data_IF_575411754148
#
_entry.id   IF_575411754148
#
_cell.length_a   1.000
_cell.length_b   1.000
_cell.length_c   1.000
_cell.angle_alpha   90.00
_cell.angle_beta   90.00
_cell.angle_gamma   90.00
#
_symmetry.space_group_name_H-M   'P 1'
#
loop_
_entity.id
_entity.type
_entity.pdbx_description
1 polymer ?
#
# COMPACT_ATOMS: atom_id res chain seq x y z
N UNK A 1 -15.55 11.00 2.45
CA UNK A 1 -15.32 11.29 1.18
C UNK A 1 -15.92 10.33 0.37
N UNK A 2 -15.97 11.01 -0.97
CA UNK A 2 -16.87 9.99 -1.87
C UNK A 2 -16.22 10.06 -3.12
N UNK A 3 -16.86 9.39 -4.61
CA UNK A 3 -16.80 9.12 -5.71
C UNK A 3 -14.87 8.99 -5.86
N UNK A 4 -14.59 8.76 -7.43
CA UNK A 4 -13.36 8.76 -7.35
C UNK A 4 -11.77 8.96 -6.77
N UNK A 5 -12.10 10.39 -6.42
CA UNK A 5 -10.95 10.86 -5.73
C UNK A 5 -11.15 9.92 -4.39
N UNK A 6 -11.71 10.43 -4.16
CA UNK A 6 -11.52 9.36 -2.47
C UNK A 6 -11.39 7.79 -2.61
N UNK A 7 -11.71 7.43 -3.55
CA UNK A 7 -11.19 5.87 -3.76
C UNK A 7 -9.85 5.82 -3.68
N UNK A 8 -8.98 7.12 -4.58
CA UNK A 8 -7.90 6.95 -4.97
C UNK A 8 -7.04 7.57 -3.79
N UNK A 9 -7.91 8.55 -2.76
CA UNK A 9 -7.08 8.71 -1.51
C UNK A 9 -7.00 7.49 -0.92
N UNK A 10 -8.00 6.34 -0.63
CA UNK A 10 -8.16 5.47 0.14
C UNK A 10 -6.58 4.84 -0.16
N UNK A 11 -6.66 4.21 -1.82
CA UNK A 11 -5.42 3.34 -2.40
C UNK A 11 -4.51 3.85 -2.07
N UNK A 12 -3.90 4.92 -2.16
CA UNK A 12 -2.66 5.88 -2.24
C UNK A 12 -1.95 5.98 -0.47
N UNK A 13 -3.48 6.23 0.34
CA UNK A 13 -3.07 6.22 1.70
C UNK A 13 -2.82 4.96 2.07
N UNK A 14 -3.27 3.55 1.86
CA UNK A 14 -3.24 2.41 2.09
C UNK A 14 -1.42 2.10 1.49
N UNK A 15 -1.29 2.35 0.27
CA UNK A 15 0.25 2.48 -0.22
C UNK A 15 1.14 3.19 0.29
N UNK A 16 0.99 4.20 0.92
CA UNK A 16 1.57 4.99 1.75
C UNK A 16 1.73 4.16 3.22
N UNK A 17 0.93 4.02 3.82
CA UNK A 17 0.88 3.46 5.27
C UNK A 17 1.63 2.35 5.22
N UNK A 18 1.31 1.45 4.06
CA UNK A 18 1.98 0.05 3.89
C UNK A 18 3.63 -0.02 3.49
N UNK A 19 4.04 1.41 3.06
CA UNK A 19 5.15 1.04 2.51
C UNK A 19 6.05 1.66 3.75
N UNK A 20 5.24 2.56 4.71
CA UNK A 20 6.21 2.95 5.97
C UNK A 20 6.09 1.97 6.53
N UNK A 21 4.92 1.58 6.69
CA UNK A 21 4.91 0.52 7.99
C UNK A 21 6.17 -0.83 7.97
N UNK A 22 6.32 -1.21 6.68
CA UNK A 22 7.01 -2.24 6.42
C UNK A 22 8.64 -1.89 6.35
N UNK A 23 8.90 -0.93 5.92
CA UNK A 23 10.37 -0.14 5.87
C UNK A 23 10.71 0.26 7.60
N UNK A 24 10.06 0.92 8.44
CA UNK A 24 10.27 0.40 9.72
C UNK A 24 10.23 -0.29 10.59
N UNK A 25 9.31 -1.62 10.63
CA UNK A 25 9.00 -2.90 11.29
C UNK A 25 10.40 -3.83 11.07
N UNK A 26 10.94 -3.70 10.12
CA UNK A 26 11.14 -4.80 9.30
C UNK A 26 13.01 -4.59 9.94
N UNK A 27 14.04 -5.12 9.87
CA UNK A 27 15.29 -5.15 10.42
C UNK A 27 15.93 -4.43 8.94
N UNK A 28 15.24 -3.97 8.04
CA UNK A 28 15.96 -3.44 6.22
C UNK A 28 17.04 -1.74 6.86
N UNK A 29 16.50 -1.55 8.25
CA UNK A 29 17.90 -0.22 8.14
C UNK A 29 18.83 -0.38 8.52
N UNK A 30 19.19 -2.09 9.03
CA UNK A 30 20.38 -2.64 9.47
C UNK A 30 21.25 -3.32 8.08
N UNK A 31 20.14 -3.94 7.10
CA UNK A 31 20.54 -4.41 6.31
C UNK A 31 20.98 -4.17 4.92
N UNK A 32 20.63 -2.89 4.67
CA UNK A 32 20.37 -2.07 3.48
C UNK A 32 21.13 -0.73 3.76
N UNK A 33 21.84 -0.16 2.71
CA UNK A 33 22.53 0.92 2.49
C UNK A 33 21.08 2.35 2.91
N UNK A 34 21.68 3.46 2.63
CA UNK A 34 21.21 4.31 3.33
C UNK A 34 20.09 4.72 2.05
N UNK A 35 20.74 4.57 0.91
CA UNK A 35 20.41 5.34 -0.65
C UNK A 35 18.75 4.53 -0.89
N UNK A 36 18.68 3.49 -0.47
CA UNK A 36 17.91 2.68 -0.82
C UNK A 36 16.42 3.70 0.03
N UNK A 37 16.58 3.73 0.98
CA UNK A 37 15.82 4.66 1.88
C UNK A 37 15.37 6.64 1.32
N UNK A 38 16.36 6.76 0.61
CA UNK A 38 16.52 7.80 -0.19
C UNK A 38 15.25 7.58 -1.83
N UNK A 39 15.57 6.23 -1.85
CA UNK A 39 14.44 6.47 -3.09
C UNK A 39 13.18 6.20 -2.59
N UNK A 40 12.88 5.15 -1.68
CA UNK A 40 11.98 4.36 -1.11
C UNK A 40 11.04 5.61 -0.79
N UNK A 41 11.55 6.54 0.68
CA UNK A 41 11.53 7.81 0.89
C UNK A 41 11.05 8.73 -0.27
N UNK A 42 11.62 9.18 -1.10
CA UNK A 42 10.64 9.95 -2.33
C UNK A 42 9.35 9.04 -3.14
N UNK A 43 9.57 8.19 -2.99
CA UNK A 43 8.43 7.12 -3.45
C UNK A 43 7.11 7.45 -2.91
N UNK A 44 7.31 7.25 -1.47
CA UNK A 44 6.61 6.55 -0.26
C UNK A 44 5.58 8.95 -0.02
N UNK A 45 6.70 9.86 -0.47
CA UNK A 45 6.14 10.82 -0.28
C UNK A 45 5.43 11.45 -1.50
N UNK A 46 5.99 10.74 -2.18
CA UNK A 46 4.97 11.25 -3.78
C UNK A 46 3.07 10.55 -3.80
N UNK A 47 2.94 9.07 -3.29
CA UNK A 47 2.03 8.70 -2.77
C UNK A 47 1.47 9.37 -1.86
N UNK A 48 1.75 10.02 -0.78
CA UNK A 48 1.21 10.52 0.32
C UNK A 48 0.43 12.04 0.16
N UNK A 49 1.64 12.79 -0.71
CA UNK A 49 1.00 14.00 -1.42
C UNK A 49 -0.30 13.63 -2.14
N UNK A 50 0.34 12.42 -3.18
CA UNK A 50 -0.71 12.12 -3.85
C UNK A 50 -2.22 11.74 -3.16
N UNK A 51 -2.23 11.14 -1.88
CA UNK A 51 -3.22 10.54 -0.93
C UNK A 51 -4.18 12.01 -0.37
N UNK A 52 -3.38 12.91 -0.05
CA UNK A 52 -3.57 14.09 0.82
C UNK A 52 -4.22 14.78 -0.18
N UNK A 53 -3.40 14.80 -1.68
CA UNK A 53 -4.68 15.96 -2.78
C UNK A 53 -5.91 14.78 -2.92
N UNK A 54 -6.07 14.01 -3.36
CA UNK A 54 -7.15 12.79 -3.46
C UNK A 54 -8.24 12.92 -2.24
N UNK A 55 -7.56 13.08 -0.74
CA UNK A 55 -8.89 13.48 0.03
C UNK A 55 -9.15 14.28 0.09
N UNK A 56 -8.32 15.70 -0.35
CA UNK A 56 -9.18 16.80 -0.05
C UNK A 56 -10.32 17.16 -1.64
N UNK A 57 -9.88 17.20 -2.61
CA UNK A 57 -10.52 16.76 -3.88
C UNK A 57 -12.17 15.58 -3.62
N UNK A 58 -11.76 14.71 -3.18
CA UNK A 58 -13.24 13.73 -2.33
C UNK A 58 -13.57 13.96 -1.41
N UNK A 59 -13.49 15.40 -0.62
CA UNK A 59 -13.87 16.12 0.39
C UNK A 59 -15.19 16.07 0.34
N UNK A 60 -16.36 15.42 1.61
CA UNK A 60 -17.80 15.66 1.44
C UNK A 60 -17.67 16.76 2.28
N UNK A 61 -18.66 18.25 2.36
CA UNK A 61 -18.98 18.94 3.13
C UNK A 61 -19.66 18.33 4.40
N UNK A 62 -19.33 18.74 5.61
CA UNK A 62 -20.04 18.21 7.17
C UNK A 62 -19.70 16.91 7.53
N UNK A 63 -18.71 16.21 6.24
CA UNK A 63 -18.20 14.85 7.00
C UNK A 63 -17.23 15.22 8.24
N UNK A 64 -17.04 15.04 9.55
CA UNK A 64 -16.18 15.02 10.57
C UNK A 64 -15.04 14.20 9.97
N UNK A 65 -15.12 12.43 9.63
CA UNK A 65 -14.59 12.07 9.12
C UNK A 65 -13.62 12.15 7.59
N UNK A 66 -14.28 12.05 6.91
CA UNK A 66 -13.12 13.15 5.99
C UNK A 66 -12.67 14.50 6.43
N UNK A 67 -12.30 15.42 6.94
CA UNK A 67 -12.08 16.26 7.23
C UNK A 67 -10.72 15.50 7.99
N UNK A 68 -11.19 14.89 8.80
CA UNK A 68 -9.47 14.22 9.69
C UNK A 68 -8.47 13.12 8.73
N UNK A 69 -9.27 12.34 7.62
CA UNK A 69 -8.62 11.78 7.05
C UNK A 69 -7.79 12.45 5.59
N UNK A 70 -8.52 13.73 5.51
CA UNK A 70 -7.34 14.78 4.80
C UNK A 70 -6.35 15.45 5.73
N UNK A 71 -6.68 15.47 7.00
CA UNK A 71 -6.02 16.20 7.88
C UNK A 71 -4.50 15.26 8.33
N UNK A 72 -4.80 14.37 8.46
CA UNK A 72 -4.01 13.05 9.02
C UNK A 72 -3.00 12.99 7.55
N UNK A 73 -3.41 12.37 6.16
CA UNK A 73 -2.82 12.56 5.00
C UNK A 73 -2.21 13.79 4.65
N UNK A 74 -2.17 15.38 4.91
CA UNK A 74 -1.27 15.64 5.18
C UNK A 74 -0.63 15.62 6.30
N UNK A 75 -0.78 15.87 7.07
CA UNK A 75 -0.06 15.34 8.04
C UNK A 75 1.22 14.28 7.79
N UNK A 76 0.49 13.05 7.54
CA UNK A 76 1.87 12.06 7.03
C UNK A 76 2.31 12.53 5.90
N UNK A 77 2.36 13.09 4.74
CA UNK A 77 2.78 13.54 3.52
C UNK A 77 4.02 14.67 4.13
N UNK A 78 3.67 15.76 4.81
CA UNK A 78 4.92 16.74 5.61
C UNK A 78 5.70 16.04 6.56
N UNK A 79 5.60 14.43 7.32
CA UNK A 79 6.26 14.14 7.90
C UNK A 79 7.13 12.82 7.17
N UNK A 80 6.64 12.61 6.36
CA UNK A 80 7.37 12.16 5.68
C UNK A 80 8.14 12.59 4.37
N UNK A 81 8.16 14.01 4.06
CA UNK A 81 9.03 15.54 3.89
C UNK A 81 10.04 15.42 4.74
N UNK A 82 9.39 15.94 5.50
CA UNK A 82 10.54 15.68 6.93
C UNK A 82 11.71 14.92 6.84
N UNK A 83 11.17 13.44 6.79
CA UNK A 83 12.01 12.57 6.87
C UNK A 83 12.65 12.39 5.45
N UNK A 84 12.02 12.94 4.67
CA UNK A 84 12.84 12.35 3.19
C UNK A 84 14.24 13.88 3.45
N UNK A 85 14.04 15.00 3.82
CA UNK A 85 14.69 15.69 3.77
C UNK A 85 15.78 15.42 4.90
N UNK A 86 15.60 15.28 5.93
CA UNK A 86 16.85 14.23 7.06
C UNK A 86 17.64 13.02 6.79
N UNK A 87 17.32 12.10 5.39
CA UNK A 87 18.12 11.24 4.83
C UNK A 87 18.88 12.42 3.87
N UNK A 88 18.56 13.55 3.09
CA UNK A 88 19.46 13.96 2.12
C UNK A 88 20.35 15.10 3.01
N UNK A 89 19.40 15.29 4.20
CA UNK A 89 20.70 16.39 4.95
C UNK A 89 21.99 15.36 5.46
N UNK A 90 21.56 14.11 5.53
CA UNK A 90 22.79 12.91 6.58
C UNK A 90 22.73 13.17 7.62
N UNK A 91 20.97 13.28 8.54
CA UNK A 91 20.96 13.42 9.96
C UNK A 91 20.59 11.44 10.02
N UNK A 92 21.04 10.62 9.71
CA UNK A 92 20.29 9.20 10.09
C UNK A 92 19.92 9.16 11.32
N UNK A 93 20.20 9.72 12.62
CA UNK A 93 19.08 9.44 13.64
C UNK A 93 17.75 10.07 13.76
N UNK A 94 17.64 11.36 13.77
CA UNK A 94 16.75 12.30 13.70
C UNK A 94 15.70 11.56 12.48
N UNK A 95 16.39 10.94 11.49
CA UNK A 95 15.64 10.55 10.10
C UNK A 95 15.09 9.22 10.31
N UNK A 96 15.54 8.49 10.92
CA UNK A 96 14.91 7.20 11.70
C UNK A 96 13.79 7.57 13.17
N UNK A 97 13.79 8.64 13.67
CA UNK A 97 12.72 8.86 14.70
C UNK A 97 12.07 9.05 14.11
N UNK A 98 11.35 10.14 12.93
CA UNK A 98 10.81 10.88 12.27
C UNK A 98 10.11 9.31 11.64
N UNK A 99 10.73 8.29 10.69
CA UNK A 99 10.28 7.22 10.29
C UNK A 99 9.60 6.47 10.89
N UNK A 100 10.06 6.20 12.34
CA UNK A 100 9.50 5.06 13.43
C UNK A 100 7.87 6.44 13.61
N UNK A 101 7.87 7.49 13.93
CA UNK A 101 6.88 8.01 14.25
C UNK A 101 5.29 8.38 13.07
N UNK A 102 6.17 7.86 11.64
CA UNK A 102 5.17 8.04 10.70
C UNK A 102 4.25 6.74 10.63
N UNK A 103 4.83 5.69 11.39
CA UNK A 103 3.77 4.56 11.37
C UNK A 103 2.78 4.63 12.29
N UNK A 104 2.40 5.14 13.50
CA UNK A 104 1.07 5.38 14.12
C UNK A 104 0.40 6.35 13.69
N UNK A 105 1.03 7.27 13.14
CA UNK A 105 0.81 8.66 12.36
C UNK A 105 -0.26 7.73 10.99
N UNK A 106 0.19 7.43 10.28
CA UNK A 106 -0.33 6.43 9.34
C UNK A 106 -1.59 5.18 9.66
N UNK A 107 -1.09 4.90 10.80
CA UNK A 107 -2.59 3.90 11.79
C UNK A 107 -3.41 5.14 12.01
N UNK A 108 -3.22 5.98 11.75
CA UNK A 108 -4.51 7.09 12.53
C UNK A 108 -5.38 7.66 11.65
N UNK A 109 -4.50 7.96 10.29
CA UNK A 109 -5.11 8.20 9.09
C UNK A 109 -5.69 7.21 8.46
N UNK A 110 -5.45 6.09 8.57
CA UNK A 110 -6.46 4.53 8.11
C UNK A 110 -7.45 4.48 8.95
N UNK A 111 -7.39 4.68 10.32
CA UNK A 111 -8.68 4.65 11.55
C UNK A 111 -9.57 6.06 11.14
N UNK A 112 -9.12 7.29 10.60
CA UNK A 112 -10.08 8.33 10.07
C UNK A 112 -10.69 8.23 8.77
N UNK A 113 -9.59 7.29 7.61
CA UNK A 113 -10.53 6.68 6.84
C UNK A 113 -11.39 5.94 6.96
N UNK A 114 -11.64 4.50 7.72
CA UNK A 114 -12.28 3.88 7.69
C UNK A 114 -13.43 4.72 8.46
N UNK A 115 -13.83 5.58 9.16
CA UNK A 115 -14.65 6.10 9.10
C UNK A 115 -15.32 7.04 7.96
N UNK A 116 -14.81 6.63 7.25
CA UNK A 116 -15.96 7.25 6.11
C UNK A 116 -16.75 5.83 4.99
N UNK A 117 -16.42 4.94 5.33
CA UNK A 117 -16.92 4.04 5.10
C UNK A 117 -18.58 3.92 5.67
N UNK A 118 -19.53 3.08 4.97
CA UNK A 118 -20.65 2.50 5.36
C UNK A 118 -20.89 1.76 6.16
N UNK A 119 -20.15 0.54 6.02
CA UNK A 119 -19.93 -0.37 7.39
C UNK A 119 -19.12 -0.18 8.67
N UNK A 120 -19.37 -1.17 9.65
CA UNK A 120 -18.45 -0.95 10.87
C UNK A 120 -17.42 -0.44 10.79
N UNK A 121 -17.04 0.83 11.65
CA UNK A 121 -15.66 1.44 11.59
C UNK A 121 -14.39 -0.02 11.90
N UNK A 122 -14.74 -0.98 12.19
CA UNK A 122 -13.75 -2.18 13.05
C UNK A 122 -13.78 -2.88 11.85
N UNK A 123 -14.27 -3.30 11.15
CA UNK A 123 -13.89 -3.67 9.60
C UNK A 123 -13.83 -3.27 8.49
N UNK A 124 -14.22 -1.95 8.63
CA UNK A 124 -13.44 -0.77 7.36
C UNK A 124 -11.92 -0.90 7.58
N UNK A 125 -11.75 -0.79 8.96
CA UNK A 125 -10.25 -0.59 9.29
C UNK A 125 -9.25 -1.58 9.20
N UNK A 126 -10.13 -2.89 9.04
CA UNK A 126 -9.40 -4.24 9.33
C UNK A 126 -8.88 -4.34 7.42
N UNK A 127 -10.45 -3.84 7.10
CA UNK A 127 -10.06 -3.67 5.33
C UNK A 127 -8.82 -3.10 5.13
N UNK A 128 -9.09 -1.59 5.54
CA UNK A 128 -7.54 -0.92 5.17
C UNK A 128 -6.61 -1.46 5.39
N UNK A 129 -6.59 -2.04 7.20
CA UNK A 129 -5.33 -2.45 7.06
C UNK A 129 -4.46 -3.66 6.47
N UNK A 130 -5.43 -4.50 5.80
CA UNK A 130 -5.28 -5.27 5.06
C UNK A 130 -4.90 -4.94 3.71
N UNK A 131 -5.15 -4.05 3.07
CA UNK A 131 -4.71 -3.61 1.68
C UNK A 131 -3.86 -2.68 1.53
N UNK A 132 -3.41 -2.12 3.07
CA UNK A 132 -1.91 -1.39 3.49
C UNK A 132 -1.04 -2.35 3.69
N UNK A 133 -1.02 -3.82 4.37
CA UNK A 133 -0.39 -4.62 4.28
C UNK A 133 0.06 -5.19 2.63
N UNK A 134 -0.83 -5.36 1.72
CA UNK A 134 -0.86 -5.95 1.03
C UNK A 134 0.16 -5.05 -0.16
N UNK A 135 -0.59 -3.64 -0.33
CA UNK A 135 -0.02 -2.77 -1.26
C UNK A 135 1.62 -2.79 -0.71
N UNK A 136 1.54 -2.47 0.86
CA UNK A 136 2.93 -2.11 0.42
C UNK A 136 3.89 -3.35 1.03
N UNK A 137 3.22 -4.66 0.86
CA UNK A 137 4.65 -5.46 0.48
C UNK A 137 5.00 -5.84 -0.53
N UNK A 138 3.95 -5.78 -1.70
CA UNK A 138 4.07 -5.49 -3.24
C UNK A 138 5.11 -3.94 -3.45
N UNK A 139 5.07 -2.98 -3.12
CA UNK A 139 5.71 -1.89 -3.55
C UNK A 139 6.94 -1.79 -2.91
N UNK A 140 7.27 -2.23 -1.39
CA UNK A 140 8.61 -2.27 -0.75
C UNK A 140 9.06 -3.18 -1.29
N UNK A 141 8.96 -4.77 -1.53
CA UNK A 141 8.80 -5.85 -2.34
C UNK A 141 9.75 -5.13 -4.00
N UNK A 142 8.95 -4.35 -4.34
CA UNK A 142 9.63 -4.05 -5.49
C UNK A 142 10.77 -3.08 -5.64
N UNK A 143 10.52 -2.35 -4.59
CA UNK A 143 11.32 -0.97 -4.68
C UNK A 143 13.29 -1.84 -4.16
N UNK A 144 12.55 -2.80 -3.11
CA UNK A 144 14.03 -3.54 -2.58
C UNK A 144 14.45 -4.29 -3.97
N UNK A 145 13.64 -4.90 -4.78
CA UNK A 145 14.20 -5.83 -6.05
C UNK A 145 14.82 -4.94 -6.95
N UNK A 146 14.79 -3.72 -7.22
CA UNK A 146 14.72 -2.60 -7.60
C UNK A 146 16.51 -1.96 -7.28
N UNK A 147 16.24 -2.40 -6.07
CA UNK A 147 17.53 -1.87 -5.14
C UNK A 147 18.66 -3.18 -5.29
N UNK A 148 18.35 -4.32 -5.83
CA UNK A 148 19.43 -5.38 -6.04
C UNK A 148 20.11 -5.71 -7.12
N UNK A 149 19.56 -4.70 -8.04
CA UNK A 149 19.67 -4.46 -9.35
C UNK A 149 21.40 -3.85 -9.15
N UNK A 150 21.18 -2.86 -8.11
CA UNK A 150 22.06 -1.80 -8.03
C UNK A 150 22.70 -1.81 -7.14
N UNK A 151 22.75 -2.84 -6.14
CA UNK A 151 23.66 -3.41 -5.00
C UNK A 151 23.87 -4.96 -5.26
N UNK A 152 24.47 -5.49 -5.93
CA UNK A 152 24.22 -7.14 -6.28
C UNK A 152 25.27 -8.16 -4.99
N UNK A 153 25.83 -6.66 -4.06
CA UNK A 153 26.44 -7.89 -2.65
C UNK A 153 24.93 -7.79 -1.86
N UNK A 154 23.98 -7.35 -1.70
CA UNK A 154 22.99 -7.61 -0.63
C UNK A 154 22.36 -9.07 -0.35
N UNK A 155 22.53 -9.39 0.63
CA UNK A 155 22.18 -10.77 1.22
C UNK A 155 20.70 -11.35 0.80
N UNK A 156 20.48 -12.11 0.94
CA UNK A 156 19.14 -13.14 0.23
C UNK A 156 18.06 -12.77 1.27
N UNK A 157 18.30 -12.91 2.54
CA UNK A 157 17.53 -12.67 3.77
C UNK A 157 16.42 -11.83 3.60
N UNK A 158 16.58 -10.08 3.11
CA UNK A 158 15.95 -8.94 3.12
C UNK A 158 14.66 -9.26 1.76
N UNK A 159 14.75 -9.95 0.75
CA UNK A 159 13.95 -10.03 -0.33
C UNK A 159 13.11 -11.35 -0.08
N UNK A 160 13.51 -12.00 0.52
CA UNK A 160 13.20 -13.72 0.81
C UNK A 160 12.00 -13.29 2.06
N UNK A 161 12.11 -12.23 2.88
CA UNK A 161 11.33 -12.36 4.13
C UNK A 161 10.10 -11.10 3.45
N UNK A 162 10.77 -9.60 2.87
CA UNK A 162 9.16 -10.09 2.01
C UNK A 162 8.68 -10.64 1.14
N UNK A 163 9.04 -11.46 0.26
CA UNK A 163 8.23 -12.48 -0.44
C UNK A 163 7.11 -13.12 0.33
N UNK A 164 8.12 -13.47 2.09
CA UNK A 164 6.96 -14.10 3.07
C UNK A 164 5.67 -13.41 3.15
N UNK A 165 5.79 -12.11 3.55
CA UNK A 165 5.33 -10.85 4.15
C UNK A 165 4.47 -10.76 3.03
N UNK A 166 4.70 -10.40 1.66
CA UNK A 166 3.53 -10.64 0.06
C UNK A 166 2.33 -11.80 0.37
N UNK A 167 3.05 -13.09 0.67
CA UNK A 167 2.00 -13.81 0.82
C UNK A 167 0.92 -14.24 1.81
N UNK A 168 1.54 -13.80 3.15
CA UNK A 168 0.55 -13.44 4.06
C UNK A 168 -0.46 -12.15 3.84
N UNK A 169 0.51 -11.14 3.63
CA UNK A 169 -0.53 -9.86 2.69
C UNK A 169 -1.58 -10.53 2.06
N UNK A 170 -1.02 -11.16 1.21
CA UNK A 170 -2.37 -12.00 0.01
C UNK A 170 -3.22 -12.69 0.32
N UNK A 171 -2.81 -13.86 1.55
CA UNK A 171 -3.91 -13.72 2.15
C UNK A 171 -4.96 -13.56 2.91
N UNK A 172 -4.36 -12.38 3.77
CA UNK A 172 -5.27 -11.39 4.69
C UNK A 172 -6.35 -10.34 3.43
N UNK A 173 -5.32 -9.85 2.41
CA UNK A 173 -6.40 -8.98 1.39
C UNK A 173 -7.62 -10.18 0.96
N UNK A 174 -7.20 -11.38 0.77
CA UNK A 174 -8.09 -12.10 -0.03
C UNK A 174 -9.08 -12.66 0.93
N UNK A 175 -9.23 -12.73 1.97
CA UNK A 175 -10.15 -12.92 3.46
C UNK A 175 -10.53 -11.25 3.20
N UNK A 176 -10.45 -10.30 3.16
CA UNK A 176 -10.83 -8.99 3.25
C UNK A 176 -11.99 -8.62 2.19
N UNK A 177 -11.28 -9.13 1.14
CA UNK A 177 -12.31 -8.85 -0.36
C UNK A 177 -13.72 -10.08 -0.26
N UNK A 178 -13.62 -10.88 -0.06
CA UNK A 178 -14.65 -12.26 1.03
C UNK A 178 -15.52 -11.51 1.53
N UNK A 179 -14.72 -10.90 2.75
CA UNK A 179 -15.75 -10.87 3.69
C UNK A 179 -16.18 -9.52 3.15
N UNK A 180 -16.07 -8.37 2.35
CA UNK A 180 -16.52 -7.48 1.78
C UNK A 180 -17.73 -7.98 0.85
N UNK A 181 -17.82 -9.12 0.73
CA UNK A 181 -18.92 -9.57 -0.44
C UNK A 181 -19.04 -9.93 -1.85
N UNK A 182 -20.13 -9.78 -2.07
CA UNK A 182 -20.05 -9.82 -3.69
C UNK A 182 -21.10 -9.49 -4.18
N UNK A 183 -21.93 -8.62 -3.44
CA UNK A 183 -23.23 -8.02 -3.86
C UNK A 183 -23.16 -7.13 -4.83
N UNK A 184 -24.40 -6.32 -5.27
CA UNK A 184 -24.13 -5.18 -6.44
C UNK A 184 -23.93 -4.19 -5.62
N UNK A 185 -23.29 -3.09 -6.03
CA UNK A 185 -22.59 -2.18 -5.53
C UNK A 185 -23.76 -0.93 -6.07
N UNK A 186 -24.29 0.13 -5.26
CA UNK A 186 -24.70 1.10 -5.32
C UNK A 186 -24.78 2.23 -6.67
N UNK A 187 -25.21 2.29 -7.79
CA UNK A 187 -24.57 3.18 -8.59
C UNK A 187 -24.92 3.91 -8.71
N UNK A 188 -23.68 4.70 -8.38
CA UNK A 188 -23.51 6.41 -8.38
C UNK A 188 -23.33 6.61 -10.13
N UNK A 189 -23.65 7.68 -10.16
CA UNK A 189 -23.61 8.36 -11.57
C UNK A 189 -22.18 8.59 -12.09
N UNK A 190 -21.17 8.42 -11.12
CA UNK A 190 -19.46 9.09 -11.21
C UNK A 190 -19.22 7.38 -11.38
N UNK A 191 -19.00 6.15 -11.01
CA UNK A 191 -18.02 5.81 -11.83
C UNK A 191 -19.47 4.43 -13.23
N UNK A 192 -18.42 3.76 -13.76
CA UNK A 192 -18.93 3.09 -14.78
C UNK A 192 -19.86 1.85 -14.58
N UNK A 193 -20.71 1.89 -14.60
CA UNK A 193 -22.25 1.07 -14.92
C UNK A 193 -21.89 -0.64 -14.77
N UNK A 194 -21.01 -0.46 -15.64
CA UNK A 194 -20.34 -2.10 -15.59
C UNK A 194 -19.68 -2.42 -14.57
N UNK A 195 -19.10 -1.56 -13.83
CA UNK A 195 -17.83 -1.93 -12.58
C UNK A 195 -19.05 -2.05 -11.08
N UNK A 196 -20.13 -1.56 -11.25
CA UNK A 196 -21.12 -1.60 -10.51
C UNK A 196 -22.55 -2.75 -10.53
N UNK A 197 -22.31 -3.11 -11.98
CA UNK A 197 -23.43 -4.09 -12.37
C UNK A 197 -22.81 -5.73 -11.45
N UNK A 198 -23.67 -6.48 -11.21
CA UNK A 198 -22.88 -8.13 -10.78
C UNK A 198 -22.12 -8.02 -10.50
N UNK A 199 -21.37 -7.07 -9.02
CA UNK A 199 -20.64 -7.33 -8.41
C UNK A 199 -19.28 -7.36 -8.88
N UNK A 200 -19.19 -7.26 -10.23
CA UNK A 200 -18.15 -7.07 -11.19
C UNK A 200 -16.68 -6.74 -10.24
N UNK A 201 -16.81 -5.55 -10.10
CA UNK A 201 -15.86 -4.93 -9.10
C UNK A 201 -14.96 -6.17 -8.04
N UNK A 202 -15.59 -6.70 -7.30
CA UNK A 202 -15.25 -7.66 -6.55
C UNK A 202 -14.45 -8.90 -7.02
N UNK A 203 -15.54 -9.60 -8.50
CA UNK A 203 -14.58 -10.61 -8.74
C UNK A 203 -13.51 -10.25 -9.50
N UNK A 204 -13.47 -9.24 -10.09
CA UNK A 204 -11.99 -8.35 -10.64
C UNK A 204 -11.00 -8.12 -9.41
N UNK A 205 -11.55 -7.76 -8.19
CA UNK A 205 -10.58 -7.48 -6.77
C UNK A 205 -9.84 -9.28 -6.38
N UNK A 206 -10.78 -10.24 -6.20
CA UNK A 206 -10.45 -11.36 -6.06
C UNK A 206 -9.66 -12.00 -7.47
N UNK A 207 -9.66 -11.87 -8.50
CA UNK A 207 -8.82 -12.32 -9.37
C UNK A 207 -7.84 -11.28 -9.41
N UNK A 208 -7.33 -10.25 -9.58
CA UNK A 208 -6.26 -10.19 -8.91
C UNK A 208 -5.61 -10.06 -7.94
N UNK A 209 -6.13 -10.37 -6.24
CA UNK A 209 -5.78 -10.68 -5.40
C UNK A 209 -4.99 -11.93 -5.53
N UNK A 210 -5.83 -13.22 -6.71
CA UNK A 210 -5.33 -14.29 -7.21
C UNK A 210 -3.98 -14.54 -7.77
N UNK A 211 -4.16 -13.80 -9.17
CA UNK A 211 -2.97 -13.05 -9.67
C UNK A 211 -1.81 -12.67 -9.12
N UNK A 212 -2.09 -11.85 -8.38
CA UNK A 212 -0.89 -11.29 -7.18
C UNK A 212 -0.55 -12.54 -5.95
N UNK A 213 -1.39 -13.34 -5.94
CA UNK A 213 -0.96 -14.37 -5.01
C UNK A 213 -0.31 -15.88 -6.01
N UNK A 214 -0.38 -16.33 -7.18
CA UNK A 214 0.59 -16.96 -7.95
C UNK A 214 1.90 -16.19 -8.28
N UNK A 215 1.89 -15.13 -8.59
CA UNK A 215 2.69 -14.21 -8.18
C UNK A 215 3.57 -14.10 -7.17
N UNK A 216 3.29 -14.23 -6.20
CA UNK A 216 4.15 -13.77 -4.74
C UNK A 216 4.37 -15.73 -4.96
N UNK A 217 3.95 -16.89 -5.47
CA UNK A 217 4.48 -18.12 -5.18
C UNK A 217 5.58 -18.06 -6.18
N UNK A 218 5.39 -17.67 -7.10
CA UNK A 218 6.04 -17.99 -8.17
C UNK A 218 7.68 -16.68 -8.04
N UNK A 219 7.39 -15.82 -7.07
CA UNK A 219 8.61 -15.11 -6.41
C UNK A 219 9.06 -15.88 -5.47
N UNK A 220 8.50 -16.26 -4.86
CA UNK A 220 9.10 -17.77 -3.66
C UNK A 220 9.87 -18.91 -4.76
N UNK A 221 8.96 -19.01 -5.91
CA UNK A 221 10.10 -20.57 -6.33
C UNK A 221 11.28 -19.84 -7.34
N UNK A 222 10.96 -18.55 -7.35
CA UNK A 222 12.32 -18.16 -8.44
C UNK A 222 13.41 -17.92 -7.19
N UNK A 223 13.73 -17.49 -5.99
CA UNK A 223 14.76 -17.21 -5.11
C UNK A 223 15.24 -18.35 -4.24
N UNK A 224 14.50 -19.52 -4.90
CA UNK A 224 15.28 -20.96 -4.61
C UNK A 224 16.15 -21.43 -5.43
N UNK A 225 16.04 -20.77 -6.67
CA UNK A 225 17.63 -20.58 -7.30
C UNK A 225 18.83 -20.61 -6.71
N UNK A 226 19.86 -21.41 -7.16
CA UNK A 226 21.04 -20.87 -6.77
C UNK A 226 21.90 -19.58 -7.41
N UNK A 227 21.47 -19.50 -8.73
CA UNK A 227 22.02 -18.31 -9.29
C UNK A 227 21.58 -17.12 -8.94
N UNK A 228 22.49 -15.84 -9.20
CA UNK A 228 22.01 -14.48 -9.17
C UNK A 228 21.16 -13.88 -9.77
N UNK A 229 21.17 -14.82 -10.96
CA UNK A 229 19.79 -14.21 -11.41
C UNK A 229 18.50 -14.46 -11.13
N UNK A 230 18.34 -14.71 -10.00
CA UNK A 230 17.17 -15.53 -9.45
C UNK A 230 16.43 -14.31 -8.97
N UNK A 231 17.08 -13.37 -8.41
CA UNK A 231 16.68 -12.32 -7.81
C UNK A 231 16.13 -11.27 -8.58
N UNK A 232 16.73 -11.34 -9.74
CA UNK A 232 16.67 -10.54 -11.27
C UNK A 232 15.28 -10.72 -12.08
N UNK A 233 14.58 -11.97 -11.66
CA UNK A 233 13.67 -12.68 -11.56
C UNK A 233 12.59 -12.27 -10.84
N UNK A 234 12.79 -12.63 -9.60
CA UNK A 234 12.14 -12.24 -8.48
C UNK A 234 11.76 -10.66 -8.70
N UNK A 235 12.66 -9.77 -8.91
CA UNK A 235 12.15 -8.13 -8.96
C UNK A 235 11.19 -8.20 -10.37
N UNK A 236 11.66 -8.92 -11.64
CA UNK A 236 10.45 -8.57 -12.27
C UNK A 236 9.15 -9.02 -12.02
N UNK A 237 8.97 -10.40 -11.28
CA UNK A 237 7.58 -10.62 -10.54
C UNK A 237 6.84 -9.25 -10.19
N UNK A 238 7.80 -8.44 -8.60
CA UNK A 238 7.06 -7.83 -8.16
C UNK A 238 6.98 -6.49 -9.36
N UNK A 239 7.60 -6.32 -9.66
CA UNK A 239 6.96 -5.27 -11.09
C UNK A 239 5.58 -5.95 -11.80
N UNK A 240 5.02 -6.81 -12.04
CA UNK A 240 3.83 -7.48 -12.08
C UNK A 240 3.10 -7.52 -11.31
N UNK A 241 3.27 -7.74 -9.91
CA UNK A 241 2.60 -7.54 -8.61
C UNK A 241 2.27 -5.68 -8.38
N UNK A 242 2.95 -5.34 -8.59
CA UNK A 242 2.30 -4.17 -8.44
C UNK A 242 0.88 -3.69 -9.00
N UNK A 243 1.00 -4.35 -10.18
CA UNK A 243 0.57 -4.04 -11.57
C UNK A 243 -1.25 -4.71 -11.05
N UNK A 244 -1.08 -6.10 -10.26
CA UNK A 244 -2.29 -6.79 -9.77
C UNK A 244 -2.49 -6.09 -8.82
N UNK A 245 -2.09 -5.76 -7.94
CA UNK A 245 -2.30 -5.25 -6.46
C UNK A 245 -2.74 -3.64 -6.63
N UNK A 246 -2.34 -3.33 -7.67
CA UNK A 246 -3.33 -1.69 -7.97
C UNK A 246 -4.74 -2.10 -8.13
N UNK A 247 -4.78 -2.52 -9.10
CA UNK A 247 -5.85 -3.34 -9.65
C UNK A 247 -6.70 -3.75 -8.76
N UNK A 248 -6.30 -4.43 -8.05
CA UNK A 248 -6.99 -5.25 -6.72
C UNK A 248 -7.75 -4.08 -6.13
N UNK A 249 -7.12 -3.06 -5.04
CA UNK A 249 -7.29 -2.32 -4.42
C UNK A 249 -8.24 -1.13 -5.06
N UNK A 250 -7.86 -0.27 -6.24
CA UNK A 250 -8.95 0.01 -6.70
C UNK A 250 -10.07 -0.76 -7.02
N UNK A 251 -10.55 -2.09 -7.58
CA UNK A 251 -11.80 -2.12 -8.14
C UNK A 251 -12.24 -2.61 -6.49
N UNK A 252 -11.59 -3.62 -5.51
CA UNK A 252 -12.51 -3.65 -3.86
C UNK A 252 -12.86 -2.33 -3.46
N UNK A 253 -11.83 -0.69 -3.58
CA UNK A 253 -12.51 -0.15 -2.61
C UNK A 253 -13.32 1.39 -3.31
N UNK A 254 -14.28 0.53 -4.60
CA UNK A 254 -15.71 1.33 -5.20
C UNK A 254 -16.51 1.13 -4.36
N UNK A 255 -16.52 -0.24 -3.72
CA UNK A 255 -18.08 -0.13 -2.74
C UNK A 255 -17.40 0.61 -1.28
N UNK A 256 -16.53 0.91 -1.15
CA UNK A 256 -15.76 1.08 0.75
C UNK A 256 -16.39 2.69 1.12
N UNK A 257 -16.34 3.63 0.12
CA UNK A 257 -17.20 4.87 0.43
C UNK A 257 -18.45 5.21 -0.13
N UNK A 258 -19.32 5.67 0.85
CA UNK A 258 -20.33 6.27 0.65
C UNK A 258 -21.00 6.86 -0.54
#
# INVERSE_FOLDING_TARGET
MSGPAGVTALVLGELAAGGVALLFLTPLWREVKPGFFKLTGCVVLVVAVGAWGSAGAGLVGGSQAGQWSERLAGALAVLTLVWVVLLFVRRPGPARAVGVASVPLSIAMLVAMAGTADVSPVVSFLQLLAGAAFLGAVMDGLLLGHWYLTDRGLSRGPINRSTSFLIVAVLLEGAAVVAGGFGPTRTTSTFNPLLTSAGLASWIALGMVGATALIAVLIRAALKGPRASAVQAATGFFYLAVITALTAEFAAKVRFLR
#
